data_IF_461979551499
#
_entry.id   IF_461979551499
#
_cell.length_a   1.000
_cell.length_b   1.000
_cell.length_c   1.000
_cell.angle_alpha   90.00
_cell.angle_beta   90.00
_cell.angle_gamma   90.00
#
_symmetry.space_group_name_H-M   'P 1'
#
loop_
_entity.id
_entity.type
_entity.pdbx_description
1 polymer ?
#
# COMPACT_ATOMS: atom_id res chain seq x y z
N UNK A 1 -0.50 18.79 -38.27
CA UNK A 1 0.92 18.76 -37.58
C UNK A 1 0.09 17.17 -37.17
N UNK A 2 0.67 16.24 -37.98
CA UNK A 2 0.70 14.97 -37.61
C UNK A 2 1.86 14.60 -36.79
N UNK A 3 1.67 14.62 -35.98
CA UNK A 3 2.43 13.77 -34.85
C UNK A 3 2.84 11.99 -34.73
N UNK A 4 4.25 11.70 -35.71
CA UNK A 4 4.64 10.76 -36.35
C UNK A 4 4.61 9.73 -34.54
N UNK A 5 3.61 8.56 -35.73
CA UNK A 5 3.29 7.05 -34.25
C UNK A 5 4.39 6.72 -33.52
N UNK A 6 5.55 6.85 -34.14
CA UNK A 6 6.99 6.29 -34.30
C UNK A 6 7.51 7.25 -33.33
N UNK A 7 7.11 8.77 -32.66
CA UNK A 7 7.61 9.39 -31.50
C UNK A 7 6.42 9.32 -30.18
N UNK A 8 5.38 8.97 -30.61
CA UNK A 8 4.54 8.45 -30.04
C UNK A 8 5.14 6.74 -29.08
N UNK A 9 5.38 5.74 -29.69
CA UNK A 9 6.11 4.73 -29.14
C UNK A 9 6.94 5.30 -28.38
N UNK A 10 8.32 6.03 -28.84
CA UNK A 10 8.81 6.27 -28.29
C UNK A 10 8.70 6.74 -26.73
N UNK A 11 7.67 7.76 -26.57
CA UNK A 11 7.44 8.75 -25.89
C UNK A 11 7.46 7.39 -24.35
N UNK A 12 5.88 6.25 -24.93
CA UNK A 12 5.51 5.33 -24.43
C UNK A 12 6.65 4.55 -23.74
N UNK A 13 7.73 3.94 -24.60
CA UNK A 13 8.67 3.14 -23.91
C UNK A 13 9.43 3.66 -23.10
N UNK A 14 9.45 5.28 -23.34
CA UNK A 14 10.49 5.89 -22.16
C UNK A 14 9.48 5.89 -20.73
N UNK A 15 8.65 6.23 -20.28
CA UNK A 15 7.85 6.41 -19.80
C UNK A 15 7.21 5.34 -18.83
N UNK A 16 7.26 4.00 -19.62
CA UNK A 16 7.07 2.51 -19.13
C UNK A 16 8.91 2.45 -18.27
N UNK A 17 9.99 3.04 -18.85
CA UNK A 17 11.24 2.34 -18.15
C UNK A 17 11.70 3.51 -17.18
N UNK A 18 10.85 4.80 -17.32
CA UNK A 18 11.61 5.35 -15.99
C UNK A 18 10.15 5.27 -15.09
N UNK A 19 9.99 3.92 -14.50
CA UNK A 19 9.21 3.16 -13.38
C UNK A 19 10.31 3.55 -11.98
N UNK A 20 9.69 4.38 -11.37
CA UNK A 20 10.07 4.26 -10.34
C UNK A 20 11.23 3.09 -10.03
N UNK A 21 12.61 3.07 -9.83
CA UNK A 21 13.57 2.47 -9.44
C UNK A 21 13.54 2.58 -7.36
N UNK A 22 12.58 2.45 -6.77
CA UNK A 22 12.97 2.26 -5.57
C UNK A 22 14.43 1.19 -5.07
N UNK A 23 15.55 2.54 -4.43
CA UNK A 23 15.70 1.94 -4.59
C UNK A 23 16.11 1.45 -3.21
N UNK A 24 15.85 0.32 -2.79
CA UNK A 24 16.66 -0.03 -1.33
C UNK A 24 17.86 -0.04 -1.26
N UNK A 25 18.47 0.83 -0.04
CA UNK A 25 19.80 0.85 0.31
C UNK A 25 19.91 2.01 0.41
N UNK A 26 19.86 2.96 1.44
CA UNK A 26 20.93 4.01 1.26
C UNK A 26 20.27 5.06 2.96
N UNK A 27 21.05 4.62 3.80
CA UNK A 27 21.21 5.36 5.28
C UNK A 27 20.82 6.94 5.04
N UNK A 28 19.97 7.48 5.27
CA UNK A 28 20.11 9.00 4.55
C UNK A 28 18.60 9.27 3.92
N UNK A 29 17.60 8.38 3.38
CA UNK A 29 16.25 9.11 2.78
C UNK A 29 15.18 9.66 3.93
N UNK A 30 14.96 10.29 3.68
CA UNK A 30 13.75 10.80 4.18
C UNK A 30 12.54 10.10 3.82
N UNK A 31 11.70 9.93 5.32
CA UNK A 31 10.65 8.93 5.27
C UNK A 31 9.08 9.95 5.29
N UNK A 32 9.23 11.30 4.83
CA UNK A 32 8.38 12.27 4.55
C UNK A 32 6.70 11.44 3.72
N UNK A 33 6.97 10.87 2.68
CA UNK A 33 6.28 10.14 2.15
C UNK A 33 5.63 9.17 2.97
N UNK A 34 6.14 8.16 3.83
CA UNK A 34 5.55 7.43 4.78
C UNK A 34 4.61 7.95 5.65
N UNK A 35 5.50 8.81 6.07
CA UNK A 35 4.64 9.80 7.64
C UNK A 35 3.08 10.44 6.79
N UNK A 36 3.29 10.60 5.00
CA UNK A 36 1.93 11.41 4.46
C UNK A 36 0.90 10.54 4.45
N UNK A 37 0.97 8.95 3.84
CA UNK A 37 0.24 8.13 3.85
C UNK A 37 -0.18 7.69 4.80
N UNK A 38 1.34 7.57 6.52
CA UNK A 38 0.42 7.09 7.73
C UNK A 38 -0.71 8.23 8.70
N UNK A 39 -0.47 9.59 8.38
CA UNK A 39 -1.29 10.69 8.22
C UNK A 39 -2.46 10.31 7.80
N UNK A 40 -2.55 9.88 6.61
CA UNK A 40 -4.21 10.40 5.41
C UNK A 40 -4.65 9.11 6.42
N UNK A 41 -4.08 7.76 6.48
CA UNK A 41 -4.58 6.94 7.52
C UNK A 41 -5.31 7.21 8.51
N UNK A 42 -5.07 8.62 8.90
CA UNK A 42 -5.67 8.84 10.28
C UNK A 42 -5.04 9.27 11.61
N UNK A 43 -3.34 8.79 11.72
CA UNK A 43 -2.87 8.22 12.52
C UNK A 43 -1.85 9.73 12.79
N UNK A 44 -1.29 9.33 13.86
CA UNK A 44 -0.21 10.70 14.53
C UNK A 44 1.00 10.11 14.11
N UNK A 45 2.09 11.28 13.68
CA UNK A 45 2.92 11.16 12.84
C UNK A 45 4.20 11.15 13.72
N UNK A 46 3.19 11.71 15.31
CA UNK A 46 4.62 12.15 16.42
C UNK A 46 5.20 10.21 16.60
N UNK A 47 5.34 9.29 16.24
CA UNK A 47 5.13 7.98 16.36
C UNK A 47 6.52 7.38 14.97
N UNK A 48 6.34 8.43 13.80
CA UNK A 48 6.74 8.05 12.66
C UNK A 48 7.99 8.40 12.54
N UNK A 49 8.85 8.06 12.46
CA UNK A 49 10.43 8.49 12.26
C UNK A 49 10.57 9.57 11.10
N UNK A 50 11.20 10.48 11.30
CA UNK A 50 11.78 11.17 9.86
C UNK A 50 12.99 10.80 8.98
N UNK A 51 13.68 10.13 9.57
CA UNK A 51 14.69 9.40 8.14
C UNK A 51 14.41 7.79 8.59
N UNK A 52 14.89 7.04 7.52
CA UNK A 52 15.06 5.91 7.73
C UNK A 52 16.27 5.53 8.97
N UNK A 53 15.44 4.49 10.02
CA UNK A 53 16.27 3.66 11.36
C UNK A 53 16.54 2.12 11.15
N UNK A 54 17.50 1.59 11.74
CA UNK A 54 17.55 0.08 11.53
C UNK A 54 15.76 -0.60 12.00
N UNK A 55 15.81 -1.53 11.08
CA UNK A 55 14.52 -2.17 11.28
C UNK A 55 14.70 -3.27 12.34
N UNK A 56 15.53 -3.43 12.94
CA UNK A 56 15.82 -4.30 13.95
C UNK A 56 14.89 -4.89 15.30
N UNK A 57 14.26 -3.87 15.31
CA UNK A 57 13.06 -3.86 16.77
C UNK A 57 11.39 -4.68 15.93
N UNK A 58 11.65 -4.39 14.34
CA UNK A 58 10.57 -4.99 13.61
C UNK A 58 10.43 -6.51 14.02
N UNK A 59 9.12 -7.14 13.68
CA UNK A 59 9.01 -8.64 14.20
C UNK A 59 8.17 -9.15 12.83
N UNK A 60 7.52 -8.36 12.03
CA UNK A 60 7.09 -8.51 10.63
C UNK A 60 7.67 -7.66 9.50
N UNK A 61 7.77 -6.85 9.81
CA UNK A 61 8.56 -6.04 8.39
C UNK A 61 9.97 -6.76 8.19
N UNK A 62 10.62 -6.47 7.32
CA UNK A 62 11.93 -7.17 7.30
C UNK A 62 12.90 -6.28 7.73
N UNK A 63 13.73 -7.05 8.56
CA UNK A 63 15.14 -6.29 9.32
C UNK A 63 16.21 -5.68 8.82
N UNK A 64 15.29 -4.86 7.40
CA UNK A 64 16.40 -3.77 7.14
C UNK A 64 16.13 -2.12 7.31
N UNK A 65 16.54 -1.07 6.90
CA UNK A 65 16.52 0.19 7.14
C UNK A 65 15.20 0.45 6.29
N UNK A 66 14.45 1.42 7.90
CA UNK A 66 12.78 1.08 7.29
C UNK A 66 12.35 2.61 8.04
N UNK A 67 11.27 2.82 7.12
CA UNK A 67 10.34 3.90 8.11
C UNK A 67 9.40 3.73 8.81
N UNK A 68 9.81 2.45 9.23
CA UNK A 68 8.18 2.13 10.39
C UNK A 68 8.81 2.03 12.01
N UNK A 69 8.07 3.10 12.74
CA UNK A 69 8.68 2.23 13.92
C UNK A 69 8.00 1.01 14.31
N UNK A 70 8.12 0.20 16.02
CA UNK A 70 7.43 -0.59 16.46
C UNK A 70 5.54 -0.44 16.23
N UNK A 71 5.63 0.70 17.54
CA UNK A 71 3.70 1.08 16.86
C UNK A 71 3.18 0.91 16.03
N UNK A 72 4.32 1.95 14.89
CA UNK A 72 3.33 2.05 13.52
C UNK A 72 3.35 0.14 13.05
N UNK A 73 4.51 -0.44 13.08
CA UNK A 73 4.14 -1.88 12.58
C UNK A 73 3.05 -2.85 13.50
N UNK A 74 2.52 -2.59 14.63
CA UNK A 74 1.79 -2.56 15.35
C UNK A 74 0.27 -2.47 14.80
N UNK A 75 0.41 -1.10 14.94
CA UNK A 75 -1.25 -0.43 14.65
C UNK A 75 -0.94 -0.84 13.24
N UNK A 76 -0.38 -0.85 12.17
CA UNK A 76 -0.87 -1.16 10.63
C UNK A 76 -1.16 -2.87 10.47
N UNK A 77 -0.08 -3.80 11.33
CA UNK A 77 -0.68 -5.17 11.51
C UNK A 77 -2.16 -5.69 11.84
N UNK A 78 -2.82 -4.63 12.72
CA UNK A 78 -3.93 -4.70 13.40
C UNK A 78 -5.19 -4.33 12.14
N UNK A 79 -4.46 -2.87 11.53
CA UNK A 79 -5.10 -2.48 10.56
C UNK A 79 -5.46 -3.43 9.25
N UNK A 80 -4.67 -4.12 9.17
CA UNK A 80 -4.48 -5.29 7.97
C UNK A 80 -5.42 -6.28 8.00
N UNK A 81 -5.15 -6.75 9.73
CA UNK A 81 -6.25 -7.77 9.88
C UNK A 81 -7.64 -7.62 9.71
N UNK A 82 -8.15 -5.76 10.22
CA UNK A 82 -9.33 -5.69 10.19
C UNK A 82 -9.79 -5.27 8.76
N UNK A 83 -9.18 -4.92 7.90
CA UNK A 83 -9.04 -4.93 6.27
C UNK A 83 -9.29 -6.39 5.80
N UNK A 84 -8.70 -6.98 6.13
CA UNK A 84 -9.27 -8.41 5.49
C UNK A 84 -10.14 -9.37 5.57
N UNK A 85 -10.04 -9.30 7.04
CA UNK A 85 -11.60 -10.12 7.75
C UNK A 85 -13.38 -8.73 7.12
N UNK A 86 -13.06 -7.54 7.26
CA UNK A 86 -13.88 -7.08 6.57
C UNK A 86 -14.32 -7.30 5.08
N UNK A 87 -13.27 -7.14 4.61
CA UNK A 87 -12.93 -8.17 2.89
C UNK A 87 -13.99 -8.93 2.42
N UNK A 88 -13.53 -10.34 3.51
CA UNK A 88 -13.93 -11.32 3.53
C UNK A 88 -15.49 -11.76 4.08
N UNK A 89 -15.83 -10.87 4.88
CA UNK A 89 -17.09 -10.83 5.42
C UNK A 89 -18.05 -9.79 4.54
N UNK A 90 -17.97 -8.46 3.64
CA UNK A 90 -18.11 -8.03 2.69
C UNK A 90 -18.48 -9.18 1.40
N UNK A 91 -17.36 -9.47 0.90
CA UNK A 91 -17.60 -10.60 -0.56
C UNK A 91 -18.69 -11.90 0.48
N UNK A 92 -18.70 -12.25 1.66
CA UNK A 92 -19.63 -13.49 2.13
C UNK A 92 -21.18 -13.24 1.59
N UNK A 93 -21.39 -12.05 2.62
CA UNK A 93 -22.64 -11.05 2.72
C UNK A 93 -22.64 -11.28 0.76
N UNK A 94 -22.39 -10.61 0.27
CA UNK A 94 -22.67 -10.78 -1.31
C UNK A 94 -22.57 -11.66 -1.91
N UNK A 95 -22.56 -12.66 -2.00
CA UNK A 95 -22.46 -13.98 -2.02
C UNK A 95 -23.79 -14.92 -1.70
N UNK A 96 -24.13 -14.19 -0.63
CA UNK A 96 -25.23 -15.04 0.49
C UNK A 96 -25.96 -14.29 -0.27
N UNK A 97 -26.28 -12.99 -0.07
CA UNK A 97 -27.65 -12.13 -0.83
C UNK A 97 -28.02 -12.49 -1.81
N UNK A 98 -27.08 -12.53 -2.95
CA UNK A 98 -27.19 -12.82 -4.34
C UNK A 98 -27.87 -14.44 -4.88
N UNK A 99 -27.00 -15.18 -3.44
CA UNK A 99 -27.67 -16.43 -4.05
C UNK A 99 -29.52 -16.71 -3.21
N UNK A 100 -29.70 -16.12 -2.06
CA UNK A 100 -30.95 -15.70 -1.90
C UNK A 100 -31.96 -15.07 -2.75
N UNK A 101 -31.59 -14.51 -3.34
CA UNK A 101 -31.70 -13.33 -4.30
C UNK A 101 -32.75 -13.98 -5.55
N UNK A 102 -31.68 -14.97 -6.11
CA UNK A 102 -31.85 -15.95 -7.12
C UNK A 102 -33.05 -16.87 -6.68
N UNK A 103 -32.34 -17.75 -5.98
CA UNK A 103 -33.32 -18.94 -5.13
C UNK A 103 -34.74 -18.24 -5.17
N UNK A 104 -35.08 -17.46 -4.37
CA UNK A 104 -36.32 -17.01 -4.51
C UNK A 104 -37.02 -16.51 -5.78
N UNK A 105 -36.35 -15.97 -6.95
CA UNK A 105 -37.09 -15.81 -8.02
C UNK A 105 -37.12 -16.89 -8.86
N UNK A 106 -37.01 -18.57 -8.10
CA UNK A 106 -37.14 -19.69 -9.14
C UNK A 106 -37.59 -20.60 -7.66
N UNK A 107 -38.13 -20.14 -6.78
CA UNK A 107 -39.22 -20.77 -6.00
C UNK A 107 -40.95 -19.79 -6.64
#
# INVERSE_FOLDING_TARGET
>A
MKMDTRLLVWLCTVAALSGNRSPAGAAGRSCADTRQVYSEKGYSTSTAPVTQISGEHLRLCPQDYTCCSSQMEETLSLQSERDFLKAIEDNSQFLLTTFTQRHRRFD
#
